data_IF_336290609131
#
_entry.id   IF_336290609131
#
_cell.length_a   1.000
_cell.length_b   1.000
_cell.length_c   1.000
_cell.angle_alpha   90.00
_cell.angle_beta   90.00
_cell.angle_gamma   90.00
#
_symmetry.space_group_name_H-M   'P 1'
#
loop_
_entity.id
_entity.type
_entity.pdbx_description
1 polymer ?
#
# COMPACT_ATOMS: atom_id res chain seq x y z
N UNK A 1 0.70 33.54 -41.71
CA UNK A 1 1.68 32.60 -41.09
C UNK A 1 1.84 31.90 -39.34
N UNK A 2 0.57 32.34 -38.88
CA UNK A 2 0.77 31.90 -36.69
C UNK A 2 0.65 30.44 -36.78
N UNK A 3 -0.24 29.89 -37.81
CA UNK A 3 -0.63 28.23 -37.40
C UNK A 3 0.48 27.24 -37.31
N UNK A 4 1.81 27.57 -37.94
CA UNK A 4 2.56 26.51 -37.98
C UNK A 4 3.66 26.82 -36.93
N UNK A 5 3.78 27.80 -36.26
CA UNK A 5 4.56 28.07 -35.07
C UNK A 5 4.09 27.12 -33.63
N UNK A 6 2.78 27.72 -33.61
CA UNK A 6 1.61 27.24 -32.54
C UNK A 6 1.47 25.73 -33.09
N UNK A 7 1.53 25.05 -33.85
CA UNK A 7 1.77 23.36 -34.14
C UNK A 7 3.01 23.01 -33.43
N UNK A 8 4.36 23.59 -33.61
CA UNK A 8 5.17 23.23 -33.58
C UNK A 8 5.78 23.19 -32.08
N UNK A 9 5.20 24.40 -31.35
CA UNK A 9 4.74 24.78 -29.89
C UNK A 9 4.39 23.80 -29.02
N UNK A 10 2.84 23.53 -29.50
CA UNK A 10 2.33 21.90 -29.28
C UNK A 10 3.44 20.45 -28.98
N UNK A 11 3.95 20.40 -30.05
CA UNK A 11 4.14 19.19 -30.22
C UNK A 11 5.72 19.35 -29.39
N UNK A 12 6.57 19.66 -29.42
CA UNK A 12 6.92 19.98 -28.46
C UNK A 12 6.96 20.38 -27.06
N UNK A 13 6.07 20.79 -26.48
CA UNK A 13 5.56 20.40 -25.36
C UNK A 13 4.76 19.19 -24.92
N UNK A 14 4.32 18.72 -26.02
CA UNK A 14 4.07 16.87 -25.87
C UNK A 14 5.19 15.90 -26.12
N UNK A 15 5.75 16.27 -26.48
CA UNK A 15 7.02 15.55 -26.39
C UNK A 15 7.92 15.80 -24.78
N UNK A 16 8.34 16.98 -24.67
CA UNK A 16 8.80 17.23 -23.18
C UNK A 16 7.70 16.88 -22.19
N UNK A 17 6.46 16.92 -22.45
CA UNK A 17 5.26 16.12 -21.42
C UNK A 17 5.38 14.85 -21.25
N UNK A 18 5.26 13.23 -22.52
CA UNK A 18 5.96 12.70 -22.14
C UNK A 18 7.31 11.94 -22.24
N UNK A 19 8.50 12.97 -22.12
CA UNK A 19 9.57 12.56 -21.70
C UNK A 19 9.79 12.66 -19.58
N UNK A 20 8.61 14.14 -19.56
CA UNK A 20 8.59 14.28 -18.05
C UNK A 20 7.86 13.15 -17.44
N UNK A 21 7.18 12.34 -18.03
CA UNK A 21 6.13 11.06 -17.54
C UNK A 21 7.03 10.28 -17.99
N UNK A 22 8.17 9.75 -18.88
CA UNK A 22 8.66 8.58 -18.93
C UNK A 22 9.81 8.48 -18.05
N UNK A 23 10.37 9.63 -17.52
CA UNK A 23 11.48 10.13 -16.31
C UNK A 23 10.62 9.88 -15.19
N UNK A 24 9.73 10.15 -15.03
CA UNK A 24 8.63 10.05 -13.57
C UNK A 24 8.20 8.71 -13.19
N UNK A 25 7.84 8.01 -14.60
CA UNK A 25 7.70 6.98 -13.63
C UNK A 25 9.09 6.23 -13.59
N UNK A 26 9.69 5.85 -14.29
CA UNK A 26 11.32 5.50 -13.86
C UNK A 26 11.81 5.60 -12.24
N UNK A 27 11.80 6.64 -12.27
CA UNK A 27 11.64 7.72 -10.52
C UNK A 27 11.23 7.14 -9.78
N UNK A 28 10.20 6.87 -9.65
CA UNK A 28 8.89 6.24 -8.80
C UNK A 28 9.27 4.20 -8.86
N UNK A 29 9.49 3.96 -10.15
CA UNK A 29 9.49 2.38 -10.35
C UNK A 29 10.84 1.95 -9.30
N UNK A 30 12.04 3.44 -9.67
CA UNK A 30 13.18 3.00 -8.61
C UNK A 30 13.01 2.85 -7.35
N UNK A 31 12.49 3.70 -6.44
CA UNK A 31 11.89 4.33 -5.20
C UNK A 31 11.26 2.76 -4.97
N UNK A 32 10.36 2.69 -5.69
CA UNK A 32 9.25 1.19 -4.78
C UNK A 32 10.21 0.13 -5.51
N UNK A 33 11.37 0.15 -6.10
CA UNK A 33 12.36 -1.31 -5.90
C UNK A 33 13.20 -0.97 -4.34
N UNK A 34 13.55 0.08 -4.49
CA UNK A 34 14.78 0.52 -3.39
C UNK A 34 14.48 1.89 -2.78
N UNK A 35 13.27 1.53 -1.68
CA UNK A 35 13.07 2.78 -0.87
C UNK A 35 14.04 3.79 -0.29
N UNK A 36 15.47 2.97 -0.06
CA UNK A 36 16.64 3.47 0.77
C UNK A 36 17.96 3.88 -0.66
N UNK A 37 17.07 3.88 -1.62
CA UNK A 37 18.02 4.48 -2.66
C UNK A 37 18.66 5.53 -2.38
N UNK A 38 20.13 6.02 -2.82
CA UNK A 38 20.75 6.99 -2.07
C UNK A 38 20.75 7.95 -3.23
N UNK A 39 20.59 9.46 -3.04
CA UNK A 39 20.65 10.33 -4.01
C UNK A 39 21.79 10.04 -5.17
N UNK A 40 22.92 9.87 -4.94
CA UNK A 40 24.00 9.40 -5.31
C UNK A 40 23.71 8.14 -6.88
N UNK A 41 23.12 7.46 -5.85
CA UNK A 41 22.69 6.06 -7.12
C UNK A 41 21.42 6.61 -7.69
N UNK A 42 20.73 7.23 -7.28
CA UNK A 42 19.06 7.49 -8.30
C UNK A 42 19.92 8.68 -9.14
N UNK A 43 20.69 9.59 -8.95
CA UNK A 43 21.67 10.45 -10.02
C UNK A 43 23.01 9.17 -10.84
N UNK A 44 23.08 8.76 -10.62
CA UNK A 44 23.79 8.05 -11.32
C UNK A 44 22.95 7.04 -12.61
N UNK A 45 21.96 6.54 -12.07
CA UNK A 45 20.92 5.58 -12.72
C UNK A 45 20.04 6.96 -13.48
N UNK A 46 19.56 8.10 -13.15
CA UNK A 46 18.80 8.69 -13.90
C UNK A 46 19.37 10.11 -14.60
N UNK A 47 20.08 10.43 -14.56
CA UNK A 47 21.30 11.33 -14.69
C UNK A 47 20.42 13.05 -14.29
N UNK A 48 19.66 12.63 -12.81
CA UNK A 48 19.48 13.99 -11.94
C UNK A 48 20.61 14.74 -11.52
N UNK A 49 20.46 15.69 -11.27
CA UNK A 49 21.27 16.74 -10.15
C UNK A 49 20.63 16.21 -8.77
N UNK A 50 21.67 16.29 -7.47
CA UNK A 50 20.78 15.93 -6.15
C UNK A 50 19.59 17.14 -5.47
N UNK A 51 20.06 18.50 -6.06
CA UNK A 51 18.59 19.19 -6.14
C UNK A 51 17.20 18.92 -7.00
N UNK A 52 17.83 18.26 -7.87
CA UNK A 52 16.30 18.07 -8.62
C UNK A 52 16.09 16.31 -7.93
N UNK A 53 16.59 15.50 -7.22
CA UNK A 53 15.92 14.74 -6.81
C UNK A 53 15.10 15.04 -5.38
N UNK A 54 16.14 15.59 -4.72
CA UNK A 54 14.89 16.16 -3.27
C UNK A 54 14.07 16.65 -3.23
N UNK A 55 14.13 17.75 -4.16
CA UNK A 55 12.48 18.46 -4.43
C UNK A 55 12.12 17.76 -5.05
N UNK A 56 11.82 16.71 -6.28
CA UNK A 56 11.31 15.59 -6.40
C UNK A 56 10.46 14.66 -6.17
N UNK A 57 11.49 14.04 -4.95
CA UNK A 57 10.59 13.51 -3.44
C UNK A 57 10.02 14.15 -3.00
N UNK A 58 10.40 15.58 -2.44
CA UNK A 58 9.26 16.24 -1.72
C UNK A 58 7.80 16.78 -2.72
N UNK A 59 7.87 17.03 -3.69
CA UNK A 59 6.77 17.38 -4.90
C UNK A 59 6.01 16.19 -4.85
N UNK A 60 6.51 14.86 -4.80
CA UNK A 60 5.75 13.97 -4.83
C UNK A 60 5.24 13.29 -3.58
N UNK A 61 5.77 13.81 -2.00
CA UNK A 61 5.51 13.11 -0.76
C UNK A 61 3.92 14.74 -0.49
N UNK A 62 4.27 15.76 -0.91
CA UNK A 62 3.29 16.70 -1.09
C UNK A 62 2.05 16.77 -1.26
N UNK A 63 2.39 16.23 -3.55
CA UNK A 63 0.93 15.62 -3.99
C UNK A 63 0.17 14.50 -3.64
N UNK A 64 1.21 13.71 -2.58
CA UNK A 64 0.29 12.43 -1.97
C UNK A 64 0.58 11.56 -3.03
N UNK A 65 1.33 11.60 -3.63
CA UNK A 65 1.87 10.41 -4.88
C UNK A 65 2.35 9.38 -4.10
N UNK A 66 3.66 9.73 -3.32
CA UNK A 66 4.21 8.71 -2.13
C UNK A 66 3.61 9.64 -0.64
N UNK A 67 3.32 7.89 -0.38
CA UNK A 67 2.25 8.43 1.00
C UNK A 67 3.22 7.40 2.31
N UNK A 68 4.55 7.45 2.15
CA UNK A 68 5.43 7.22 2.70
C UNK A 68 6.43 6.29 2.51
N UNK A 69 7.55 5.93 3.72
CA UNK A 69 8.42 5.11 3.29
C UNK A 69 8.49 4.15 4.41
N UNK A 70 8.66 3.01 4.12
CA UNK A 70 8.42 1.92 5.07
C UNK A 70 9.56 0.73 5.08
N UNK A 71 10.12 -0.19 6.00
CA UNK A 71 10.81 -1.20 6.19
C UNK A 71 9.84 -2.42 5.94
N UNK A 72 10.18 -3.40 4.78
CA UNK A 72 9.24 -4.51 4.63
C UNK A 72 10.16 -5.24 5.76
N UNK A 73 9.47 -5.61 6.83
CA UNK A 73 10.21 -7.01 7.59
C UNK A 73 9.32 -8.14 7.51
N UNK A 74 10.65 -9.60 8.20
CA UNK A 74 10.08 -10.67 8.43
C UNK A 74 9.58 -10.64 9.95
N UNK A 75 7.86 -10.34 9.99
CA UNK A 75 7.59 -10.30 11.69
C UNK A 75 8.43 -11.93 12.46
N UNK A 76 8.32 -13.42 11.79
CA UNK A 76 8.81 -14.07 12.32
C UNK A 76 10.31 -14.05 12.97
N UNK A 77 10.84 -13.10 12.38
CA UNK A 77 12.68 -12.94 12.64
C UNK A 77 12.65 -11.63 13.82
N UNK A 78 11.29 -10.98 14.51
CA UNK A 78 11.24 -10.03 15.47
C UNK A 78 10.87 -10.65 16.53
N UNK A 79 11.09 -10.21 17.73
CA UNK A 79 10.58 -10.24 19.24
C UNK A 79 8.96 -9.86 19.00
N UNK A 80 8.85 -9.74 18.01
CA UNK A 80 6.96 -9.25 18.19
C UNK A 80 5.96 -10.54 18.00
N UNK A 81 6.66 -11.46 19.08
CA UNK A 81 5.88 -12.25 19.11
C UNK A 81 4.21 -12.49 19.23
N UNK A 82 3.56 -10.87 19.61
CA UNK A 82 2.68 -11.02 20.14
C UNK A 82 1.47 -10.14 19.51
N UNK A 83 2.33 -9.64 18.36
CA UNK A 83 1.32 -9.12 17.32
C UNK A 83 0.53 -9.93 16.43
N UNK A 84 -0.98 -9.86 16.62
CA UNK A 84 -2.07 -10.26 15.47
C UNK A 84 -2.51 -9.72 14.48
N UNK A 85 -2.10 -9.72 13.57
CA UNK A 85 -2.67 -9.49 12.29
C UNK A 85 -4.24 -10.12 11.96
N UNK A 86 -4.73 -9.72 11.36
CA UNK A 86 -6.01 -9.89 11.16
C UNK A 86 -6.79 -9.33 9.39
N UNK A 87 -7.67 -10.10 8.52
CA UNK A 87 -7.81 -9.64 7.51
C UNK A 87 -9.30 -9.51 7.76
N UNK A 88 -10.44 -8.48 7.67
CA UNK A 88 -11.21 -8.15 7.95
C UNK A 88 -12.61 -8.02 6.70
N UNK A 89 -13.22 -9.22 6.13
CA UNK A 89 -14.30 -8.51 4.96
C UNK A 89 -15.57 -8.01 5.75
N UNK A 90 -16.09 -6.70 5.17
CA UNK A 90 -16.77 -6.09 5.37
C UNK A 90 -18.04 -6.05 4.40
N UNK A 91 -19.33 -6.55 5.03
CA UNK A 91 -20.51 -5.62 3.84
C UNK A 91 -21.19 -4.48 4.73
N UNK A 92 -21.03 -3.63 3.83
CA UNK A 92 -21.83 -2.46 3.86
C UNK A 92 -22.89 -2.05 2.83
N UNK A 93 -23.91 -1.44 3.69
CA UNK A 93 -24.86 -0.80 3.05
C UNK A 93 -24.59 0.71 1.80
N UNK A 94 -24.77 0.41 0.96
CA UNK A 94 -24.52 1.68 -0.28
C UNK A 94 -25.64 2.53 -0.10
N UNK A 95 -24.51 4.24 0.28
CA UNK A 95 -25.42 5.28 0.25
C UNK A 95 -26.14 5.65 -1.03
N UNK A 96 -26.92 6.25 -0.44
CA UNK A 96 -27.33 7.29 -1.92
C UNK A 96 -26.28 8.63 -2.17
N UNK A 97 -25.81 8.26 -3.36
CA UNK A 97 -24.78 9.83 -3.82
C UNK A 97 -23.06 9.45 -3.45
N UNK A 98 -23.08 8.44 -2.63
CA UNK A 98 -21.48 8.33 -1.70
C UNK A 98 -21.11 7.06 -1.89
N UNK A 99 -22.20 6.04 -2.38
CA UNK A 99 -21.38 4.43 -2.42
C UNK A 99 -21.26 4.44 -0.94
N UNK A 100 -19.86 3.57 -1.37
CA UNK A 100 -19.25 3.21 0.27
C UNK A 100 -18.38 4.18 0.82
N UNK A 101 -17.83 5.29 -0.05
CA UNK A 101 -16.64 6.43 0.17
C UNK A 101 -16.59 6.71 1.55
N UNK A 102 -18.11 7.31 1.65
CA UNK A 102 -17.62 8.11 3.37
C UNK A 102 -17.54 7.38 4.73
N UNK A 103 -18.50 5.59 4.38
CA UNK A 103 -17.88 4.88 5.59
C UNK A 103 -16.59 4.26 5.22
N UNK A 104 -16.00 3.61 4.23
CA UNK A 104 -14.43 3.28 4.23
C UNK A 104 -13.69 4.37 4.80
N UNK A 105 -13.63 5.59 4.18
CA UNK A 105 -12.85 6.86 4.89
C UNK A 105 -13.13 6.81 6.41
N UNK A 106 -13.78 6.70 7.11
CA UNK A 106 -14.22 6.41 8.62
C UNK A 106 -13.60 5.08 9.19
N UNK A 107 -13.75 4.25 8.99
CA UNK A 107 -12.80 3.07 9.02
C UNK A 107 -11.81 3.36 8.75
N UNK A 108 -11.16 3.49 7.64
CA UNK A 108 -9.84 3.83 7.49
C UNK A 108 -8.90 4.71 8.63
N UNK A 109 -9.55 5.84 9.90
CA UNK A 109 -8.72 6.53 10.39
C UNK A 109 -8.78 5.83 11.24
N UNK A 110 -9.42 4.61 12.35
CA UNK A 110 -8.97 3.75 13.28
C UNK A 110 -7.49 4.11 13.29
N UNK A 111 -6.91 3.84 14.33
CA UNK A 111 -5.38 3.51 14.58
C UNK A 111 -5.07 2.01 14.59
N UNK A 112 -5.97 1.19 14.50
CA UNK A 112 -5.92 -0.19 14.28
C UNK A 112 -5.85 -0.71 13.23
N UNK A 113 -5.98 0.08 12.27
CA UNK A 113 -6.25 0.17 10.26
C UNK A 113 -5.12 0.15 9.94
N UNK A 114 -4.29 -0.89 9.35
CA UNK A 114 -2.83 -0.79 8.68
C UNK A 114 -3.39 -0.53 7.11
N UNK A 115 -5.08 -1.27 6.49
CA UNK A 115 -5.06 -1.35 5.07
C UNK A 115 -6.47 -1.37 5.01
N UNK A 116 -7.18 -0.36 4.26
CA UNK A 116 -8.53 -0.36 3.78
C UNK A 116 -8.82 -0.43 2.64
N UNK A 117 -9.72 -1.16 1.58
CA UNK A 117 -9.24 -1.08 -0.12
C UNK A 117 -11.13 -1.62 0.21
N UNK A 118 -11.50 -0.65 -1.10
CA UNK A 118 -12.60 -1.03 -1.35
C UNK A 118 -12.62 -2.75 -2.61
N UNK A 119 -13.20 -3.43 -2.37
CA UNK A 119 -13.24 -4.91 -3.38
C UNK A 119 -14.41 -5.34 -4.27
N UNK A 120 -14.17 -5.69 -5.42
CA UNK A 120 -14.88 -5.94 -6.38
C UNK A 120 -15.34 -7.85 -5.92
N UNK A 121 -16.75 -8.02 -5.23
CA UNK A 121 -16.54 -9.97 -5.10
C UNK A 121 -17.89 -9.91 -3.62
N UNK A 122 -17.50 -11.17 -2.83
CA UNK A 122 -18.54 -11.20 -1.78
C UNK A 122 -18.87 -10.34 -0.60
N UNK A 123 -17.37 -9.08 -0.70
CA UNK A 123 -17.37 -8.08 0.52
C UNK A 123 -17.22 -7.08 -0.21
N UNK A 124 -17.94 -5.49 0.62
CA UNK A 124 -17.29 -4.72 -0.23
C UNK A 124 -16.15 -3.99 0.55
N UNK A 125 -15.64 -4.47 1.68
CA UNK A 125 -14.33 -3.59 1.94
C UNK A 125 -13.25 -5.02 2.14
N UNK A 126 -12.09 -4.73 2.14
CA UNK A 126 -11.12 -5.78 2.71
C UNK A 126 -10.10 -4.80 3.91
N UNK A 127 -10.46 -4.72 5.48
CA UNK A 127 -9.68 -4.29 6.06
C UNK A 127 -8.36 -5.25 6.81
N UNK A 128 -7.45 -4.58 6.97
CA UNK A 128 -6.71 -5.07 7.09
C UNK A 128 -6.46 -4.48 9.06
N UNK A 129 -5.94 -5.28 10.45
CA UNK A 129 -6.02 -4.39 11.42
C UNK A 129 -4.43 -5.33 11.98
N UNK A 130 -3.85 -4.77 12.61
CA UNK A 130 -2.83 -5.51 13.43
C UNK A 130 -3.23 -4.80 15.17
N UNK A 131 -2.78 -5.99 16.17
CA UNK A 131 -3.50 -5.65 17.20
C UNK A 131 -2.03 -6.62 18.28
N UNK A 132 -1.85 -6.41 19.71
CA UNK A 132 -1.43 -7.10 20.30
C UNK A 132 -1.53 -8.23 21.14
N UNK A 133 -3.26 -9.01 20.34
CA UNK A 133 -3.70 -10.40 20.70
C UNK A 133 -4.89 -10.52 20.09
N UNK A 134 -5.28 -11.55 19.90
CA UNK A 134 -6.50 -11.95 19.45
C UNK A 134 -7.69 -11.69 20.07
N UNK A 135 -7.84 -10.77 21.74
CA UNK A 135 -8.66 -10.42 22.00
C UNK A 135 -8.72 -8.75 21.66
N UNK A 136 -7.92 -8.05 21.40
CA UNK A 136 -8.13 -6.85 21.02
C UNK A 136 -8.73 -6.64 19.77
N UNK A 137 -7.92 -7.49 18.33
CA UNK A 137 -9.01 -8.01 17.08
C UNK A 137 -10.11 -7.99 17.54
N UNK A 138 -10.88 -8.44 18.17
CA UNK A 138 -12.14 -9.28 18.14
C UNK A 138 -12.85 -8.16 19.11
N UNK A 139 -12.21 -7.08 20.19
CA UNK A 139 -12.95 -6.26 20.21
C UNK A 139 -13.50 -4.94 19.91
N UNK A 140 -11.73 -4.87 18.82
CA UNK A 140 -11.84 -3.71 17.35
C UNK A 140 -13.32 -4.22 16.89
N UNK A 141 -13.54 -5.41 16.50
CA UNK A 141 -14.70 -5.69 15.66
C UNK A 141 -15.64 -5.55 15.65
N UNK A 142 -16.33 -6.23 17.15
CA UNK A 142 -17.05 -6.15 17.86
C UNK A 142 -17.67 -4.28 18.47
N UNK A 143 -16.32 -3.83 18.99
CA UNK A 143 -16.64 -2.56 19.38
C UNK A 143 -17.17 -1.21 18.31
N UNK A 144 -15.54 -1.16 18.02
CA UNK A 144 -15.58 -0.45 16.94
C UNK A 144 -16.34 -0.32 15.38
N UNK A 145 -15.92 -1.81 14.19
CA UNK A 145 -16.22 -1.97 13.39
C UNK A 145 -17.53 -2.39 13.36
N UNK A 146 -18.55 -3.32 14.04
CA UNK A 146 -19.24 -3.98 13.57
C UNK A 146 -20.35 -3.10 14.14
N UNK A 147 -20.39 -2.13 14.95
CA UNK A 147 -21.23 -1.04 15.60
C UNK A 147 -21.47 0.14 14.90
N UNK A 148 -20.63 -0.19 13.47
CA UNK A 148 -21.15 1.61 12.95
C UNK A 148 -22.41 1.18 11.75
N UNK A 149 -22.71 2.73 11.67
CA UNK A 149 -24.08 2.67 10.87
C UNK A 149 -23.55 2.38 9.53
N UNK A 150 -24.25 1.56 8.91
CA UNK A 150 -24.19 0.76 7.36
C UNK A 150 -23.53 -0.22 7.56
N UNK A 151 -22.45 -0.88 8.42
CA UNK A 151 -22.30 -2.11 7.99
C UNK A 151 -23.11 -3.19 8.62
N UNK A 152 -23.30 -4.27 7.39
CA UNK A 152 -24.12 -5.40 7.19
C UNK A 152 -23.38 -6.61 8.57
N UNK A 153 -22.42 -6.62 7.69
CA UNK A 153 -21.60 -8.21 8.24
C UNK A 153 -19.75 -7.93 8.54
N UNK A 154 -19.22 -8.37 9.72
CA UNK A 154 -18.06 -8.75 9.36
C UNK A 154 -17.83 -10.24 9.34
N UNK A 155 -16.59 -10.38 8.56
CA UNK A 155 -15.72 -11.93 8.47
C UNK A 155 -14.18 -11.82 8.92
N UNK A 156 -13.76 -12.17 10.09
CA UNK A 156 -12.67 -11.84 10.77
C UNK A 156 -11.57 -13.22 10.22
N UNK A 157 -10.53 -13.13 9.66
CA UNK A 157 -9.57 -13.93 9.69
C UNK A 157 -8.40 -13.54 9.73
N UNK A 158 -7.99 -14.39 10.77
CA UNK A 158 -6.42 -14.36 11.70
C UNK A 158 -5.14 -14.70 10.78
N UNK A 159 -4.00 -13.83 10.18
CA UNK A 159 -2.94 -14.20 9.49
C UNK A 159 -2.59 -15.39 10.43
N UNK A 160 -1.67 -16.30 9.93
CA UNK A 160 -1.41 -17.23 10.53
C UNK A 160 0.15 -17.28 9.91
N UNK A 161 0.29 -17.03 8.62
CA UNK A 161 2.06 -17.12 7.95
C UNK A 161 1.88 -16.31 7.25
N UNK A 162 3.30 -15.71 7.13
CA UNK A 162 3.27 -15.21 5.88
C UNK A 162 4.32 -15.58 5.30
N UNK A 163 4.33 -15.81 3.77
CA UNK A 163 5.31 -16.67 2.52
C UNK A 163 5.96 -15.56 1.96
N UNK A 164 5.45 -14.70 1.97
CA UNK A 164 5.50 -13.83 0.63
C UNK A 164 5.20 -12.58 0.90
N UNK A 165 5.31 -11.03 1.02
CA UNK A 165 5.19 -9.56 1.26
C UNK A 165 5.26 -8.60 0.33
N UNK A 166 4.71 -7.85 -0.48
CA UNK A 166 5.38 -7.01 -1.21
C UNK A 166 6.48 -7.22 -2.26
N UNK A 167 6.39 -8.37 -2.42
CA UNK A 167 7.51 -9.04 -3.91
C UNK A 167 8.47 -9.91 -2.85
N UNK A 168 8.85 -9.71 -1.64
CA UNK A 168 9.82 -10.42 -1.01
C UNK A 168 9.20 -11.77 -0.26
N UNK A 169 9.90 -12.57 -0.51
CA UNK A 169 9.83 -13.90 -0.11
C UNK A 169 10.69 -13.86 1.51
N UNK A 170 9.47 -14.35 2.43
CA UNK A 170 9.65 -14.40 3.78
C UNK A 170 10.42 -15.98 3.92
N UNK A 171 11.78 -15.83 3.99
CA UNK A 171 12.53 -17.28 4.79
C UNK A 171 11.79 -17.92 5.58
N UNK A 172 10.99 -18.76 5.25
CA UNK A 172 10.94 -19.79 6.53
C UNK A 172 12.40 -20.95 6.53
N UNK A 173 12.76 -20.42 7.45
CA UNK A 173 13.77 -21.68 8.09
C UNK A 173 13.95 -23.05 7.25
N UNK A 174 14.74 -23.60 6.32
CA UNK A 174 14.53 -24.24 5.49
C UNK A 174 15.17 -25.85 5.97
N UNK A 175 15.20 -25.78 7.44
CA UNK A 175 15.15 -26.85 8.43
C UNK A 175 13.78 -27.70 8.38
N UNK A 176 13.48 -27.17 7.62
CA UNK A 176 11.75 -28.33 8.04
C UNK A 176 12.19 -29.63 6.79
N UNK A 177 12.53 -30.39 8.39
CA UNK A 177 12.47 -32.22 8.64
C UNK A 177 11.55 -32.28 7.28
N UNK A 178 11.73 -33.17 6.05
CA UNK A 178 10.76 -33.80 5.50
C UNK A 178 10.22 -34.55 6.37
N UNK A 179 8.79 -34.50 6.70
CA UNK A 179 8.33 -35.73 7.38
C UNK A 179 8.31 -37.04 6.29
N UNK A 180 9.41 -38.29 7.00
CA UNK A 180 8.98 -39.18 6.24
C UNK A 180 7.73 -39.46 5.77
N UNK A 181 7.74 -39.51 4.75
CA UNK A 181 5.95 -40.16 4.29
C UNK A 181 6.87 -41.89 3.61
N UNK A 182 6.04 -42.30 4.98
CA UNK A 182 6.32 -44.05 4.85
C UNK A 182 5.28 -44.54 4.03
N UNK A 183 6.18 -45.53 3.04
CA UNK A 183 4.89 -46.20 1.89
C UNK A 183 3.92 -47.19 2.34
#
# INVERSE_FOLDING_TARGET
>A
MTSCLQRKSNRIKTFYDKLTLKVMDKFIQLLKENGRCSVEEISSQLGLKADQIEKRISDLIDSGVILGFTAITDSSKLDESDTVSALIEVKLTPERGGGFDRLARRIAKFDEVESCMLMSGGYDLCVVISGSSLHNVATFVAEKLSTLEGVISTATHFQLKTYKTNGFLAESDASGERLPVSP
#
